data_IF_606262131015
#
_entry.id   IF_606262131015
#
_cell.length_a   1.000
_cell.length_b   1.000
_cell.length_c   1.000
_cell.angle_alpha   90.00
_cell.angle_beta   90.00
_cell.angle_gamma   90.00
#
_symmetry.space_group_name_H-M   'P 1'
#
loop_
_entity.id
_entity.type
_entity.pdbx_description
1 polymer ?
#
# COMPACT_ATOMS: atom_id res chain seq x y z
N UNK A 1 10.49 17.07 28.43
CA UNK A 1 9.00 16.79 28.76
C UNK A 1 9.13 15.77 28.25
N UNK A 2 8.72 14.35 29.27
CA UNK A 2 8.59 13.46 28.88
C UNK A 2 7.08 13.00 27.89
N UNK A 3 5.88 13.79 28.04
CA UNK A 3 4.53 13.92 27.49
C UNK A 3 4.86 13.89 25.40
N UNK A 4 5.93 14.78 25.31
CA UNK A 4 5.53 15.15 23.42
C UNK A 4 6.63 13.98 23.09
N UNK A 5 7.39 13.29 23.68
CA UNK A 5 8.68 12.56 23.28
C UNK A 5 7.88 11.46 22.35
N UNK A 6 7.11 10.69 22.73
CA UNK A 6 6.32 10.21 21.86
C UNK A 6 5.68 10.57 20.47
N UNK A 7 5.28 11.72 20.55
CA UNK A 7 5.03 11.92 18.89
C UNK A 7 6.18 12.42 17.93
N UNK A 8 7.48 12.72 18.99
CA UNK A 8 8.68 13.35 18.34
C UNK A 8 9.14 11.86 17.66
N UNK A 9 9.17 10.37 18.28
CA UNK A 9 9.27 9.20 18.35
C UNK A 9 8.64 8.89 16.77
N UNK A 10 7.33 8.57 17.19
CA UNK A 10 6.88 8.65 15.68
C UNK A 10 6.62 9.56 14.70
N UNK A 11 6.98 10.87 14.64
CA UNK A 11 7.27 11.91 13.23
C UNK A 11 8.44 11.22 12.94
N UNK A 12 9.83 10.90 13.63
CA UNK A 12 10.96 10.13 12.97
C UNK A 12 10.46 9.27 12.30
N UNK A 13 9.46 7.73 13.54
CA UNK A 13 9.41 6.51 12.40
C UNK A 13 8.72 6.80 11.68
N UNK A 14 7.71 8.01 11.07
CA UNK A 14 7.08 7.85 9.92
C UNK A 14 7.87 8.86 9.10
N UNK A 15 8.84 9.39 9.22
CA UNK A 15 9.81 9.99 8.25
C UNK A 15 10.96 9.12 7.54
N UNK A 16 10.76 8.00 7.88
CA UNK A 16 11.47 6.91 7.25
C UNK A 16 11.29 6.72 5.84
N UNK A 17 11.75 6.47 4.75
CA UNK A 17 11.89 5.70 3.39
C UNK A 17 12.43 4.66 3.24
N UNK A 18 13.03 3.63 4.10
CA UNK A 18 14.01 2.53 3.54
C UNK A 18 13.17 0.88 4.63
N UNK A 19 12.11 1.39 4.78
CA UNK A 19 11.17 0.14 5.56
C UNK A 19 10.11 0.67 5.13
N UNK A 20 8.90 -0.40 5.05
CA UNK A 20 7.10 -0.25 4.93
C UNK A 20 7.02 0.74 6.26
N UNK A 21 6.27 1.57 5.77
CA UNK A 21 6.08 2.89 7.08
C UNK A 21 4.45 2.40 7.17
N UNK A 22 3.39 2.00 6.49
CA UNK A 22 2.09 1.80 6.70
C UNK A 22 1.42 1.19 7.44
N UNK A 23 2.45 -0.35 7.76
CA UNK A 23 2.04 -1.01 8.81
C UNK A 23 2.82 -0.54 10.16
N UNK A 24 3.11 0.42 10.34
CA UNK A 24 3.12 1.38 11.76
C UNK A 24 2.23 2.20 11.71
N UNK A 25 1.43 2.46 10.75
CA UNK A 25 0.52 3.59 10.85
C UNK A 25 -0.52 3.49 12.10
N UNK A 26 -1.27 2.29 12.30
CA UNK A 26 -2.20 2.34 12.91
C UNK A 26 -1.89 2.08 14.66
N UNK A 27 -0.76 1.26 15.01
CA UNK A 27 -0.14 0.93 15.93
C UNK A 27 0.33 2.24 16.78
N UNK A 28 1.08 3.52 15.83
CA UNK A 28 1.39 4.23 16.79
C UNK A 28 0.41 5.63 16.72
N UNK A 29 -0.24 6.00 15.48
CA UNK A 29 -1.49 6.77 16.10
C UNK A 29 -2.45 6.45 17.17
N UNK A 30 -2.49 4.65 17.25
CA UNK A 30 -3.35 4.34 18.47
C UNK A 30 -2.98 4.63 20.00
N UNK A 31 -1.28 4.75 19.97
CA UNK A 31 -0.81 4.60 21.22
C UNK A 31 -0.58 6.31 21.31
N UNK A 32 -0.51 6.88 20.42
CA UNK A 32 -0.72 8.62 20.56
C UNK A 32 -1.83 8.51 21.16
N UNK A 33 -3.12 8.78 20.27
CA UNK A 33 -4.29 8.37 21.27
C UNK A 33 -4.52 7.88 22.48
N UNK A 34 -4.26 6.96 23.32
CA UNK A 34 -4.25 6.59 24.30
C UNK A 34 -3.30 7.32 25.53
N UNK A 35 -2.00 7.96 24.79
CA UNK A 35 -1.44 8.80 25.62
C UNK A 35 -1.85 10.00 25.78
N UNK A 36 -3.06 10.55 25.09
CA UNK A 36 -4.10 11.85 25.06
C UNK A 36 -4.75 11.70 26.05
N UNK A 37 -5.65 10.50 25.73
CA UNK A 37 -6.95 10.10 26.94
C UNK A 37 -6.44 9.88 28.31
N UNK A 38 -4.92 9.35 28.40
CA UNK A 38 -4.97 9.12 29.77
C UNK A 38 -4.15 10.61 30.16
N UNK A 39 -3.18 11.46 29.50
CA UNK A 39 -2.51 12.59 29.99
C UNK A 39 -3.80 13.38 30.31
N UNK A 40 -5.16 13.79 29.69
CA UNK A 40 -5.94 14.51 30.06
C UNK A 40 -6.73 14.79 31.43
N UNK A 41 -6.33 13.21 31.92
CA UNK A 41 -7.09 13.44 33.67
C UNK A 41 -5.65 13.33 34.46
N UNK A 42 -4.29 13.97 33.68
CA UNK A 42 -3.34 14.08 34.92
C UNK A 42 -3.70 15.32 35.86
N UNK A 43 -2.57 14.89 36.80
CA UNK A 43 -2.67 15.62 38.00
C UNK A 43 -1.84 16.83 37.67
N UNK A 44 -1.01 17.03 36.50
CA UNK A 44 -0.39 18.63 36.36
C UNK A 44 -1.66 19.32 35.25
N UNK A 45 -1.87 20.31 35.79
CA UNK A 45 -2.95 21.05 34.71
C UNK A 45 -2.74 21.43 33.63
N UNK A 46 -0.92 21.85 33.66
CA UNK A 46 -0.35 22.34 32.51
C UNK A 46 -0.46 20.90 31.24
N UNK A 47 -0.46 19.94 31.95
CA UNK A 47 -0.20 18.64 30.65
C UNK A 47 -1.60 18.27 30.69
N UNK A 48 -2.92 18.44 31.60
CA UNK A 48 -4.14 18.10 31.53
C UNK A 48 -4.73 18.98 30.10
N UNK A 49 -4.44 20.27 30.39
CA UNK A 49 -5.02 21.25 29.87
C UNK A 49 -4.27 21.15 28.40
N UNK A 50 -2.77 21.26 28.03
CA UNK A 50 -2.13 21.03 26.66
C UNK A 50 -2.91 19.65 26.07
N UNK A 51 -2.64 18.41 26.66
CA UNK A 51 -3.56 17.07 26.52
C UNK A 51 -4.91 16.95 25.61
N UNK A 52 -6.32 17.67 26.50
CA UNK A 52 -7.09 18.30 26.16
C UNK A 52 -6.90 18.99 24.57
N UNK A 53 -6.55 19.82 24.31
CA UNK A 53 -5.93 20.65 23.07
C UNK A 53 -5.74 19.91 22.45
N UNK A 54 -4.89 19.00 22.42
CA UNK A 54 -3.98 18.43 21.40
C UNK A 54 -5.26 17.21 20.77
N UNK A 55 -5.78 16.50 22.02
CA UNK A 55 -6.70 15.68 21.49
C UNK A 55 -7.91 16.01 20.69
N UNK A 56 -8.67 17.49 21.24
CA UNK A 56 -9.05 18.25 19.92
C UNK A 56 -8.97 18.15 18.85
N UNK A 57 -7.48 18.32 18.22
CA UNK A 57 -6.79 18.56 17.11
C UNK A 57 -6.47 17.01 16.69
N UNK A 58 -6.40 15.96 17.40
CA UNK A 58 -6.28 14.57 17.11
C UNK A 58 -7.51 14.20 16.72
N UNK A 59 -8.38 14.45 17.18
CA UNK A 59 -9.74 14.04 16.68
C UNK A 59 -10.39 14.50 15.03
N UNK A 60 -10.00 16.30 15.06
CA UNK A 60 -10.11 16.65 13.33
C UNK A 60 -9.73 16.04 12.34
N UNK A 61 -8.77 15.54 12.69
CA UNK A 61 -7.83 15.15 11.67
C UNK A 61 -7.44 13.47 11.74
N UNK A 62 -8.09 12.81 13.04
CA UNK A 62 -7.79 11.09 12.56
C UNK A 62 -9.08 10.62 13.69
N UNK A 63 -10.24 11.12 13.21
CA UNK A 63 -11.42 10.86 13.82
C UNK A 63 -11.74 9.26 13.21
N UNK A 64 -11.13 9.12 11.91
CA UNK A 64 -11.31 7.76 11.17
C UNK A 64 -9.98 7.29 11.04
N UNK A 65 -9.63 6.52 11.35
CA UNK A 65 -8.30 5.45 11.03
C UNK A 65 -8.64 4.99 9.60
N UNK A 66 -6.90 5.48 8.99
CA UNK A 66 -7.69 5.19 7.06
C UNK A 66 -7.76 3.73 7.14
N UNK A 67 -8.45 3.13 6.57
CA UNK A 67 -8.76 1.38 6.65
C UNK A 67 -7.69 1.29 5.77
N UNK A 68 -7.55 1.19 4.80
CA UNK A 68 -6.13 1.01 3.96
C UNK A 68 -4.47 0.95 4.92
N UNK A 69 -4.29 1.97 5.49
CA UNK A 69 -3.78 1.85 6.58
C UNK A 69 -3.98 1.00 7.78
N UNK A 70 -4.72 0.37 7.71
CA UNK A 70 -5.35 -0.70 8.68
C UNK A 70 -5.25 -1.85 8.07
N UNK A 71 -5.22 -2.40 7.08
CA UNK A 71 -5.30 -3.47 6.25
C UNK A 71 -3.61 -3.51 5.94
N UNK A 72 -3.17 -2.98 6.26
CA UNK A 72 -1.16 -2.92 6.59
C UNK A 72 -1.04 -3.42 7.64
N UNK A 73 -1.41 -2.81 9.31
CA UNK A 73 -1.40 -3.65 9.66
C UNK A 73 -2.00 -5.27 9.75
N UNK A 74 -2.93 -5.40 9.48
CA UNK A 74 -3.61 -6.68 9.72
C UNK A 74 -2.55 -7.49 8.33
N UNK A 75 -1.78 -6.64 7.47
CA UNK A 75 -0.91 -7.83 6.52
C UNK A 75 0.42 -7.74 7.01
N UNK A 76 0.71 -7.51 8.67
CA UNK A 76 2.02 -7.51 9.40
C UNK A 76 1.54 -9.09 10.12
N UNK A 77 2.40 -9.94 10.31
CA UNK A 77 1.92 -11.68 10.61
C UNK A 77 2.30 -10.94 11.96
N UNK A 78 2.40 -10.04 12.74
CA UNK A 78 2.30 -10.01 14.39
C UNK A 78 1.25 -9.46 15.04
N UNK A 79 0.21 -8.91 13.83
CA UNK A 79 -0.68 -8.33 14.37
C UNK A 79 -1.62 -8.74 14.21
N UNK A 80 -2.07 -9.05 12.92
CA UNK A 80 -3.46 -9.67 11.94
C UNK A 80 -4.42 -8.68 13.07
N UNK A 81 -6.05 -9.47 12.73
CA UNK A 81 -7.11 -8.74 13.06
C UNK A 81 -6.98 -8.81 14.44
N UNK A 82 -6.54 -9.90 15.64
CA UNK A 82 -6.72 -9.92 16.87
C UNK A 82 -5.57 -8.19 17.50
N UNK A 83 -4.76 -8.08 16.95
CA UNK A 83 -4.44 -6.66 17.33
C UNK A 83 -5.56 -5.31 17.22
N UNK A 84 -6.22 -5.23 16.08
CA UNK A 84 -6.87 -4.29 15.81
C UNK A 84 -8.69 -4.40 16.60
N UNK A 85 -9.03 -5.49 16.95
CA UNK A 85 -10.03 -6.15 17.65
C UNK A 85 -9.36 -5.24 19.23
N UNK A 86 -8.20 -5.88 19.46
CA UNK A 86 -7.50 -5.60 20.90
C UNK A 86 -7.70 -3.60 20.92
N UNK A 87 -7.42 -3.27 19.70
CA UNK A 87 -7.29 -1.90 19.86
C UNK A 87 -8.71 -1.11 19.85
N UNK A 88 -9.63 -1.82 19.17
CA UNK A 88 -11.11 -1.16 19.17
C UNK A 88 -11.85 -1.38 20.63
N UNK A 89 -11.51 -2.74 21.15
CA UNK A 89 -12.24 -3.02 22.33
C UNK A 89 -11.51 -2.00 23.57
N UNK A 90 -10.34 -1.84 23.63
CA UNK A 90 -10.00 -0.69 24.27
C UNK A 90 -10.45 1.04 24.52
N UNK A 91 -10.52 0.86 22.99
CA UNK A 91 -11.12 2.41 23.04
C UNK A 91 -12.94 2.36 23.14
N UNK A 92 -13.60 1.53 22.54
CA UNK A 92 -14.64 1.38 23.13
C UNK A 92 -15.52 -0.08 22.63
N UNK A 93 -15.74 -0.87 23.66
CA UNK A 93 -16.45 -2.31 23.68
C UNK A 93 -17.64 -1.74 22.75
N UNK A 94 -18.66 -1.50 22.73
CA UNK A 94 -19.86 -1.47 22.51
C UNK A 94 -19.72 -1.51 20.81
N UNK A 95 -19.23 -0.50 20.46
CA UNK A 95 -18.55 -0.39 18.71
C UNK A 95 -17.52 -1.13 17.96
N UNK A 96 -16.82 -1.73 18.78
CA UNK A 96 -15.60 -2.75 18.55
C UNK A 96 -15.74 -3.66 17.09
N UNK A 97 -16.91 -4.82 17.80
CA UNK A 97 -17.32 -5.98 16.42
C UNK A 97 -17.57 -5.06 15.13
N UNK A 98 -18.85 -4.56 14.87
CA UNK A 98 -18.86 -3.75 14.21
C UNK A 98 -17.70 -3.26 13.06
N UNK A 99 -16.95 -2.29 13.93
CA UNK A 99 -15.90 -1.73 13.42
C UNK A 99 -14.64 -2.93 12.58
N UNK A 100 -14.28 -4.12 13.39
CA UNK A 100 -13.76 -5.29 13.06
C UNK A 100 -14.48 -5.91 11.56
N UNK A 101 -15.52 -6.04 12.18
CA UNK A 101 -16.46 -6.54 10.39
C UNK A 101 -16.47 -5.62 9.59
N UNK A 102 -16.81 -4.58 10.09
CA UNK A 102 -16.98 -3.91 8.54
C UNK A 102 -15.05 -3.93 7.81
N UNK A 103 -13.91 -3.99 8.54
CA UNK A 103 -12.86 -4.03 8.30
C UNK A 103 -12.14 -5.25 7.99
N UNK A 104 -12.85 -6.43 8.06
CA UNK A 104 -12.53 -7.60 7.42
C UNK A 104 -13.61 -7.87 5.94
N UNK A 105 -14.60 -7.29 5.81
CA UNK A 105 -15.53 -7.10 4.97
C UNK A 105 -15.08 -6.44 3.75
N UNK A 106 -14.62 -5.07 3.79
CA UNK A 106 -14.13 -4.64 2.84
C UNK A 106 -12.38 -4.98 2.59
N UNK A 107 -11.59 -6.08 3.27
CA UNK A 107 -10.47 -6.48 3.27
C UNK A 107 -10.34 -7.92 1.96
N UNK A 108 -12.18 -8.28 2.25
CA UNK A 108 -12.24 -9.41 1.28
C UNK A 108 -12.45 -8.58 -0.07
N UNK A 109 -13.03 -7.43 0.00
CA UNK A 109 -14.00 -7.01 -1.13
C UNK A 109 -12.27 -5.83 -2.07
N UNK A 110 -11.33 -6.07 -1.46
CA UNK A 110 -9.87 -6.05 -1.89
C UNK A 110 -9.34 -6.58 -2.55
N UNK A 111 -9.59 -7.99 -2.17
CA UNK A 111 -8.76 -9.03 -2.11
C UNK A 111 -9.39 -9.85 -3.42
N UNK A 112 -10.52 -9.67 -3.14
CA UNK A 112 -11.53 -10.34 -4.54
C UNK A 112 -11.40 -9.26 -6.00
N UNK A 113 -10.80 -8.53 -5.86
CA UNK A 113 -10.03 -7.39 -6.85
C UNK A 113 -8.89 -7.80 -7.39
N UNK A 114 -7.99 -8.34 -6.69
CA UNK A 114 -6.38 -8.75 -7.08
C UNK A 114 -7.23 -10.38 -7.43
N UNK A 115 -8.54 -11.20 -7.18
CA UNK A 115 -8.40 -12.58 -7.67
C UNK A 115 -9.04 -12.14 -9.21
N UNK A 116 -9.54 -11.15 -9.50
CA UNK A 116 -10.06 -10.90 -10.65
C UNK A 116 -9.54 -9.99 -11.89
N UNK A 117 -8.66 -9.41 -11.46
CA UNK A 117 -7.56 -8.28 -12.47
C UNK A 117 -6.17 -9.39 -12.78
N UNK A 118 -5.79 -10.44 -12.37
CA UNK A 118 -4.82 -11.52 -12.42
C UNK A 118 -5.13 -12.39 -12.67
N UNK A 119 -4.70 -12.72 -13.48
CA UNK A 119 -4.55 -14.42 -14.27
C UNK A 119 -3.97 -14.78 -12.99
N UNK A 120 -3.39 -17.00 -12.93
CA UNK A 120 -3.30 -17.21 -12.29
C UNK A 120 -1.20 -17.16 -12.74
N UNK A 121 -0.45 -16.74 -12.07
CA UNK A 121 0.83 -16.81 -12.68
C UNK A 121 1.33 -17.94 -12.81
N UNK A 122 1.26 -18.39 -14.11
CA UNK A 122 1.21 -19.70 -15.00
C UNK A 122 1.48 -20.88 -13.92
N UNK A 123 0.30 -22.17 -14.22
CA UNK A 123 0.89 -23.36 -14.15
C UNK A 123 1.87 -23.29 -15.57
N UNK A 124 3.33 -23.46 -15.18
CA UNK A 124 4.09 -24.14 -16.35
C UNK A 124 4.05 -25.78 -16.44
N UNK A 125 2.76 -25.78 -17.13
CA UNK A 125 2.87 -27.25 -17.69
C UNK A 125 4.04 -27.51 -18.59
N UNK A 126 5.42 -27.55 -17.66
CA UNK A 126 6.31 -28.06 -18.62
C UNK A 126 6.17 -29.22 -18.92
N UNK A 127 5.38 -29.52 -20.68
CA UNK A 127 5.36 -30.29 -21.28
C UNK A 127 7.02 -31.00 -21.88
N UNK A 128 7.15 -31.56 -20.68
CA UNK A 128 8.69 -32.35 -21.17
C UNK A 128 8.32 -33.37 -21.98
N UNK A 129 9.02 -33.37 -23.44
CA UNK A 129 9.07 -34.65 -23.94
C UNK A 129 9.71 -35.63 -23.75
N UNK A 130 8.63 -36.69 -23.63
CA UNK A 130 8.90 -38.31 -23.12
C UNK A 130 10.74 -38.51 -24.18
N UNK A 131 11.18 -38.78 -22.89
CA UNK A 131 12.53 -40.14 -23.55
C UNK A 131 12.05 -40.77 -22.16
N UNK A 132 11.92 -42.41 -23.34
CA UNK A 132 11.62 -43.76 -22.72
C UNK A 132 12.65 -43.89 -21.40
N UNK A 133 12.25 -44.24 -20.45
CA UNK A 133 12.66 -44.89 -19.36
C UNK A 133 11.72 -45.73 -18.45
N UNK A 134 11.87 -46.82 -18.04
CA UNK A 134 11.11 -48.28 -16.84
C UNK A 134 10.43 -47.04 -16.32
N UNK A 135 9.33 -46.42 -16.11
CA UNK A 135 9.26 -46.10 -14.46
C UNK A 135 6.99 -45.59 -14.36
N UNK A 136 6.78 -45.77 -15.69
CA UNK A 136 5.46 -45.58 -16.37
C UNK A 136 4.38 -45.57 -15.09
N UNK A 137 4.12 -46.82 -14.45
CA UNK A 137 3.34 -47.21 -13.18
C UNK A 137 2.85 -46.25 -11.84
N UNK A 138 3.91 -45.58 -11.49
CA UNK A 138 3.88 -44.79 -10.46
C UNK A 138 3.66 -43.16 -10.59
N UNK A 139 4.33 -43.06 -12.04
CA UNK A 139 3.90 -41.26 -12.24
C UNK A 139 2.17 -41.44 -12.63
N UNK A 140 1.72 -42.22 -13.12
CA UNK A 140 0.09 -42.57 -13.22
C UNK A 140 -0.65 -42.53 -11.99
N UNK A 141 0.29 -43.14 -11.26
CA UNK A 141 -0.75 -43.05 -9.59
C UNK A 141 -0.14 -41.96 -8.87
N UNK A 142 0.37 -41.10 -9.39
CA UNK A 142 1.04 -39.33 -8.38
C UNK A 142 0.30 -38.94 -9.51
N UNK A 143 -0.44 -38.75 -11.03
CA UNK A 143 -1.46 -38.27 -11.37
C UNK A 143 -2.89 -37.82 -10.98
N UNK A 144 -2.95 -39.90 -10.61
CA UNK A 144 -4.82 -39.74 -10.16
C UNK A 144 -4.85 -39.71 -8.61
N UNK A 145 -3.68 -39.58 -7.92
CA UNK A 145 -3.64 -38.95 -7.03
C UNK A 145 -3.59 -36.76 -6.75
N UNK A 146 -3.09 -36.57 -7.87
CA UNK A 146 -3.15 -35.08 -8.09
C UNK A 146 -4.99 -34.47 -8.78
N UNK A 147 -5.23 -35.50 -9.65
CA UNK A 147 -6.97 -35.67 -9.74
C UNK A 147 -7.38 -35.69 -8.33
N UNK A 148 -7.23 -36.29 -7.60
CA UNK A 148 -8.12 -36.85 -6.93
C UNK A 148 -7.76 -35.50 -5.74
N UNK A 149 -6.85 -35.15 -5.38
CA UNK A 149 -6.60 -34.40 -4.46
C UNK A 149 -7.43 -32.83 -4.95
N UNK A 150 -7.42 -32.34 -6.34
CA UNK A 150 -8.08 -31.61 -7.19
C UNK A 150 -9.25 -31.85 -6.73
N UNK A 151 -10.26 -32.59 -6.91
CA UNK A 151 -11.53 -33.14 -6.75
C UNK A 151 -11.69 -32.68 -4.82
N UNK A 152 -10.91 -32.86 -4.10
CA UNK A 152 -11.09 -32.48 -2.90
C UNK A 152 -10.82 -30.99 -2.33
N UNK A 153 -10.11 -30.38 -3.50
CA UNK A 153 -9.72 -29.15 -3.25
C UNK A 153 -10.68 -28.47 -3.31
N UNK A 154 -11.64 -28.26 -3.91
CA UNK A 154 -12.71 -27.43 -4.28
C UNK A 154 -13.76 -27.64 -3.13
N UNK A 155 -13.78 -28.52 -2.67
CA UNK A 155 -14.73 -29.09 -1.39
C UNK A 155 -14.23 -28.40 -0.04
N UNK A 156 -12.85 -27.77 0.19
CA UNK A 156 -12.26 -26.93 1.20
C UNK A 156 -12.05 -25.46 0.79
N UNK A 157 -12.18 -25.07 0.01
CA UNK A 157 -11.68 -23.85 -0.13
C UNK A 157 -11.99 -22.53 -0.02
N UNK A 158 -10.98 -22.55 1.54
CA UNK A 158 -10.58 -20.97 1.92
C UNK A 158 -10.32 -20.40 1.21
N UNK A 159 -10.11 -19.03 1.37
CA UNK A 159 -9.27 -18.14 0.46
C UNK A 159 -7.95 -17.97 0.87
N UNK A 160 -6.96 -17.83 0.02
CA UNK A 160 -5.73 -17.51 0.67
C UNK A 160 -5.93 -16.00 1.83
N UNK A 161 -6.72 -15.41 1.99
CA UNK A 161 -7.07 -14.34 3.11
C UNK A 161 -7.37 -15.16 3.71
N UNK A 162 -8.30 -16.01 4.43
CA UNK A 162 -8.58 -16.76 5.26
C UNK A 162 -7.83 -17.60 6.04
N UNK A 163 -7.13 -18.14 4.97
CA UNK A 163 -5.98 -18.86 5.61
C UNK A 163 -4.87 -18.06 6.31
N UNK A 164 -4.38 -17.13 5.57
CA UNK A 164 -3.69 -16.18 6.45
C UNK A 164 -4.25 -15.77 7.85
N UNK A 165 -5.37 -15.38 7.83
CA UNK A 165 -5.90 -14.58 8.60
C UNK A 165 -6.15 -15.58 10.02
N UNK A 166 -6.55 -17.06 9.30
CA UNK A 166 -6.52 -18.51 10.58
C UNK A 166 -5.30 -19.00 11.11
N UNK A 167 -4.11 -18.15 10.52
CA UNK A 167 -2.81 -19.02 10.52
C UNK A 167 -2.18 -17.67 12.06
N UNK A 168 -1.52 -18.23 13.41
CA UNK A 168 -1.27 -18.06 14.50
C UNK A 168 -0.02 -16.74 14.16
N UNK A 169 -0.29 -15.97 15.32
CA UNK A 169 0.77 -14.70 15.25
C UNK A 169 2.08 -15.04 15.16
N UNK A 170 2.95 -14.78 14.66
CA UNK A 170 4.10 -14.21 14.92
C UNK A 170 4.62 -13.61 16.17
N UNK A 171 5.64 -14.52 16.92
CA UNK A 171 6.12 -13.76 18.13
C UNK A 171 6.86 -12.52 17.71
N UNK A 172 5.99 -11.72 18.55
CA UNK A 172 6.61 -10.24 18.26
C UNK A 172 7.76 -9.58 18.80
N UNK A 173 8.16 -10.33 20.30
CA UNK A 173 9.57 -10.01 20.77
C UNK A 173 10.42 -11.15 19.82
N UNK A 174 10.23 -12.22 19.51
CA UNK A 174 11.40 -13.02 19.22
C UNK A 174 12.19 -12.50 17.42
N UNK A 175 10.72 -12.02 17.05
CA UNK A 175 10.87 -11.41 15.45
C UNK A 175 10.50 -9.51 15.63
N UNK A 176 11.39 -9.01 16.13
CA UNK A 176 11.19 -7.25 16.53
C UNK A 176 11.22 -6.54 14.70
N UNK A 177 12.18 -7.30 14.38
CA UNK A 177 13.04 -6.43 13.02
C UNK A 177 12.43 -7.20 11.95
N UNK A 178 11.41 -8.05 11.92
CA UNK A 178 11.16 -8.59 10.88
C UNK A 178 10.53 -7.76 9.61
N UNK A 179 11.21 -7.63 8.56
CA UNK A 179 11.20 -7.31 7.41
C UNK A 179 9.41 -8.00 6.59
N UNK A 180 8.46 -6.96 6.97
CA UNK A 180 7.48 -7.57 6.32
C UNK A 180 7.00 -8.05 5.11
N UNK A 181 7.74 -7.24 4.30
CA UNK A 181 7.87 -6.96 2.66
C UNK A 181 9.11 -8.31 2.18
N UNK A 182 10.02 -8.60 2.65
CA UNK A 182 10.49 -10.01 2.87
C UNK A 182 9.74 -11.39 3.31
N UNK A 183 8.73 -10.90 3.83
CA UNK A 183 7.64 -11.96 4.40
C UNK A 183 6.93 -12.29 3.48
N UNK A 184 6.72 -11.20 2.64
CA UNK A 184 5.18 -11.32 1.81
C UNK A 184 6.14 -11.58 0.90
N UNK A 185 6.99 -11.66 0.24
CA UNK A 185 7.82 -12.48 -0.81
C UNK A 185 8.34 -13.72 -0.57
N UNK A 186 8.88 -14.03 0.46
CA UNK A 186 8.53 -15.37 0.81
C UNK A 186 7.48 -16.62 0.97
N UNK A 187 6.71 -15.70 1.20
CA UNK A 187 5.02 -16.36 0.71
C UNK A 187 4.52 -16.20 -0.24
N UNK A 188 5.01 -15.69 -1.50
CA UNK A 188 4.33 -15.10 -2.58
C UNK A 188 4.46 -16.85 -2.78
N UNK A 189 4.88 -17.97 -3.12
CA UNK A 189 4.43 -19.12 -3.70
C UNK A 189 3.14 -19.80 -2.34
N UNK A 190 2.85 -19.36 -1.44
CA UNK A 190 2.00 -20.02 -1.14
C UNK A 190 0.74 -18.93 -1.17
N UNK A 191 0.73 -17.82 -0.99
CA UNK A 191 -0.25 -16.94 -0.77
C UNK A 191 0.16 -15.93 -2.17
N UNK A 192 0.23 -16.29 -3.41
CA UNK A 192 0.38 -15.43 -4.45
C UNK A 192 -0.41 -14.29 -4.67
N UNK A 193 -1.79 -14.45 -4.69
CA UNK A 193 -2.76 -12.74 -4.73
C UNK A 193 -2.58 -11.68 -3.51
N UNK A 194 -2.27 -12.96 -2.49
CA UNK A 194 -2.37 -12.12 -1.08
C UNK A 194 -0.74 -11.16 -1.11
N UNK A 195 0.27 -11.72 -1.66
CA UNK A 195 1.05 -10.80 -1.60
C UNK A 195 1.26 -10.12 -2.49
N UNK A 196 0.89 -9.94 -3.47
CA UNK A 196 0.70 -8.66 -4.59
C UNK A 196 -0.20 -7.60 -3.85
N UNK A 197 -1.31 -8.01 -3.05
CA UNK A 197 -2.32 -7.15 -2.04
C UNK A 197 -1.12 -6.96 -1.02
N UNK A 198 -0.10 -7.36 -0.59
CA UNK A 198 0.37 -6.90 0.82
C UNK A 198 1.26 -6.17 -0.04
N UNK A 199 2.30 -5.95 -0.84
CA UNK A 199 2.84 -5.63 -1.53
C UNK A 199 2.62 -4.09 -1.43
N UNK A 200 1.78 -3.84 -2.48
CA UNK A 200 0.99 -2.71 -2.93
C UNK A 200 0.87 -2.08 -1.23
N UNK A 201 -0.61 -2.24 -0.26
CA UNK A 201 -0.85 -1.66 0.36
C UNK A 201 0.44 -1.52 1.45
N UNK A 202 1.25 -1.98 1.66
CA UNK A 202 2.89 -1.87 2.93
C UNK A 202 3.50 -0.83 2.11
N UNK A 203 3.47 -0.66 0.53
CA UNK A 203 4.32 0.48 -0.03
C UNK A 203 3.74 1.57 -0.26
N UNK A 204 2.48 2.21 0.31
CA UNK A 204 2.06 2.85 0.67
C UNK A 204 2.39 4.07 1.77
N UNK A 205 3.72 5.04 1.39
CA UNK A 205 4.16 5.96 2.60
C UNK A 205 3.16 6.84 2.82
N UNK A 206 2.96 6.78 4.42
CA UNK A 206 2.43 7.63 5.19
C UNK A 206 3.05 8.70 5.16
N UNK A 207 3.92 9.54 5.03
CA UNK A 207 3.94 10.83 4.91
C UNK A 207 4.68 11.70 3.48
N UNK A 208 4.43 12.61 3.21
CA UNK A 208 5.62 13.15 1.79
C UNK A 208 7.18 13.91 2.09
N UNK A 209 7.41 13.22 3.55
CA UNK A 209 8.74 13.63 4.19
C UNK A 209 10.09 12.95 3.24
N UNK A 210 9.41 11.84 2.88
CA UNK A 210 10.58 11.09 1.61
C UNK A 210 10.65 11.99 -0.04
N UNK A 211 9.39 12.12 -0.10
CA UNK A 211 9.39 12.91 -1.06
C UNK A 211 9.78 14.30 -1.24
N UNK A 212 9.21 14.98 0.03
CA UNK A 212 9.28 16.39 0.32
C UNK A 212 11.35 16.16 0.19
N UNK A 213 12.14 15.39 0.99
CA UNK A 213 13.66 15.09 0.76
C UNK A 213 14.04 14.87 -0.17
N UNK A 214 13.56 14.40 -1.30
CA UNK A 214 13.90 14.23 -2.64
C UNK A 214 13.81 15.28 -3.12
N UNK A 215 12.43 16.18 -3.01
CA UNK A 215 12.54 17.57 -3.76
C UNK A 215 13.52 18.52 -3.22
N UNK A 216 14.01 18.89 -2.05
CA UNK A 216 15.02 19.48 -1.40
C UNK A 216 16.47 19.08 -2.08
N UNK A 217 16.31 18.21 -2.15
CA UNK A 217 18.05 17.14 -2.55
C UNK A 217 17.75 17.97 -4.18
N UNK A 218 16.59 18.02 -4.96
CA UNK A 218 16.05 18.19 -6.06
C UNK A 218 16.56 19.43 -6.39
N UNK A 219 16.36 20.62 -5.32
CA UNK A 219 16.70 21.31 -5.57
C UNK A 219 18.21 22.00 -5.69
N UNK A 220 19.19 21.05 -5.60
CA UNK A 220 20.51 21.07 -6.10
C UNK A 220 20.73 20.45 -7.33
N UNK A 221 20.07 19.56 -7.66
CA UNK A 221 20.00 19.58 -9.58
C UNK A 221 19.00 20.57 -10.33
N UNK A 222 17.93 21.04 -10.20
CA UNK A 222 17.15 22.19 -10.56
C UNK A 222 17.41 23.80 -9.69
N UNK A 223 18.76 23.62 -10.15
CA UNK A 223 19.34 25.17 -9.59
C UNK A 223 18.70 26.33 -10.22
N UNK A 224 19.15 27.44 -9.89
CA UNK A 224 18.59 28.97 -10.71
C UNK A 224 19.30 29.09 -11.91
N UNK A 225 20.54 28.33 -12.11
CA UNK A 225 21.06 28.18 -13.35
C UNK A 225 21.10 27.33 -14.39
N UNK A 226 20.29 26.11 -14.11
CA UNK A 226 19.80 24.66 -14.45
C UNK A 226 18.49 25.01 -15.18
N UNK A 227 17.85 26.02 -15.26
CA UNK A 227 16.28 26.28 -15.37
C UNK A 227 15.91 25.50 -17.30
N UNK A 228 16.86 25.15 -17.80
CA UNK A 228 16.82 24.73 -19.45
C UNK A 228 17.32 23.67 -19.17
N UNK A 229 17.11 22.70 -18.03
CA UNK A 229 16.67 21.29 -18.20
C UNK A 229 15.33 20.96 -18.39
N UNK A 230 15.19 19.59 -19.76
CA UNK A 230 14.38 19.22 -19.63
C UNK A 230 13.48 18.39 -18.55
N UNK A 231 12.06 18.79 -18.53
CA UNK A 231 10.87 17.88 -17.00
C UNK A 231 11.87 16.45 -17.38
N UNK A 232 11.49 15.44 -18.54
CA UNK A 232 11.73 14.05 -18.55
C UNK A 232 13.32 13.91 -18.02
N UNK A 233 14.24 14.46 -18.05
CA UNK A 233 15.79 14.96 -18.17
C UNK A 233 15.95 15.34 -16.25
N UNK A 234 15.38 16.05 -15.73
CA UNK A 234 15.15 15.78 -14.52
C UNK A 234 14.62 14.91 -13.45
N UNK A 235 13.34 14.27 -14.26
CA UNK A 235 12.72 13.00 -13.60
C UNK A 235 14.31 11.69 -13.41
N UNK A 236 14.27 12.20 -15.03
CA UNK A 236 15.74 10.79 -15.05
C UNK A 236 16.94 10.85 -13.92
N UNK A 237 16.93 12.36 -13.86
CA UNK A 237 18.08 11.95 -12.79
C UNK A 237 17.68 11.90 -11.14
N UNK A 238 16.71 12.45 -10.77
CA UNK A 238 15.94 12.17 -9.94
C UNK A 238 15.97 11.22 -9.74
N UNK A 239 14.79 10.67 -10.16
CA UNK A 239 15.01 8.19 -10.14
C UNK A 239 15.93 8.08 -10.06
N UNK A 240 17.08 8.25 -11.29
CA UNK A 240 17.98 7.48 -11.11
C UNK A 240 19.05 7.58 -10.35
N UNK A 241 19.07 8.33 -9.49
CA UNK A 241 20.00 8.83 -8.08
C UNK A 241 19.26 7.47 -7.12
N UNK A 242 17.87 7.49 -6.64
CA UNK A 242 17.22 6.79 -5.90
C UNK A 242 17.62 4.86 -5.87
N UNK A 243 17.61 4.90 -7.41
CA UNK A 243 17.25 3.44 -7.76
C UNK A 243 19.09 2.91 -7.77
N UNK A 244 20.31 3.98 -7.62
CA UNK A 244 21.68 3.43 -7.44
C UNK A 244 21.77 3.21 -5.79
N UNK A 245 21.41 3.92 -5.18
CA UNK A 245 21.07 4.00 -3.73
C UNK A 245 20.31 2.76 -3.31
N UNK A 246 19.55 2.38 -4.13
CA UNK A 246 18.71 0.74 -3.37
C UNK A 246 19.69 -0.22 -4.01
N UNK A 247 20.28 0.13 -5.54
CA UNK A 247 21.42 -1.25 -5.33
C UNK A 247 22.29 -1.61 -4.53
N UNK A 248 23.36 -0.29 -3.82
CA UNK A 248 23.86 -0.91 -3.28
C UNK A 248 23.94 -1.20 -1.47
N UNK A 249 22.87 -1.42 -1.14
CA UNK A 249 21.91 -2.20 -0.19
C UNK A 249 22.08 -3.68 -0.59
N UNK A 250 21.73 -4.28 -1.45
CA UNK A 250 21.21 -5.56 -1.95
C UNK A 250 22.84 -6.60 -2.12
N UNK A 251 23.71 -5.86 -2.27
CA UNK A 251 25.30 -6.88 -2.36
C UNK A 251 25.36 -7.35 -0.89
N UNK A 252 24.85 -7.36 0.26
CA UNK A 252 25.74 -7.91 1.22
C UNK A 252 24.99 -8.90 2.04
N UNK A 253 23.49 -9.75 1.42
CA UNK A 253 23.16 -11.05 1.59
C UNK A 253 22.15 -11.14 0.92
N UNK A 254 22.85 -12.61 -0.50
CA UNK A 254 22.50 -13.64 -1.11
C UNK A 254 22.91 -13.48 -2.65
N UNK A 255 23.85 -14.68 -2.89
CA UNK A 255 24.26 -14.75 -4.33
C UNK A 255 22.90 -15.64 -4.26
N UNK A 256 21.96 -15.14 -5.19
CA UNK A 256 21.47 -16.09 -6.38
C UNK A 256 20.93 -14.73 -7.66
N UNK A 257 22.23 -14.30 -8.52
CA UNK A 257 21.98 -13.98 -9.74
C UNK A 257 21.50 -14.68 -10.91
N UNK A 258 20.00 -15.04 -10.75
CA UNK A 258 19.05 -15.85 -11.90
C UNK A 258 18.04 -15.60 -11.56
N UNK A 259 17.25 -14.68 -11.86
CA UNK A 259 15.94 -14.06 -11.91
C UNK A 259 15.99 -12.26 -12.73
N UNK A 260 16.86 -11.99 -13.10
CA UNK A 260 16.94 -10.94 -14.06
C UNK A 260 15.95 -10.73 -15.25
N UNK A 261 14.62 -11.00 -15.10
CA UNK A 261 13.89 -10.65 -16.53
C UNK A 261 12.37 -10.39 -15.85
N UNK A 262 12.61 -9.36 -14.92
CA UNK A 262 11.24 -9.02 -14.84
C UNK A 262 10.47 -7.51 -15.52
N UNK A 263 9.88 -8.14 -16.29
CA UNK A 263 9.68 -7.02 -17.17
C UNK A 263 8.89 -5.79 -16.83
N UNK A 264 9.58 -4.37 -17.24
CA UNK A 264 9.61 -3.15 -16.69
C UNK A 264 7.32 -3.06 -16.77
N UNK A 265 6.77 -3.84 -17.62
CA UNK A 265 5.62 -3.39 -17.96
C UNK A 265 4.64 -3.77 -16.17
N UNK A 266 5.43 -4.68 -15.62
CA UNK A 266 4.53 -5.05 -14.07
C UNK A 266 5.16 -4.24 -13.11
N UNK A 267 5.86 -3.07 -13.08
CA UNK A 267 5.97 -2.02 -11.90
C UNK A 267 5.07 -0.56 -12.49
N UNK A 268 4.17 -0.74 -13.54
CA UNK A 268 3.61 0.29 -13.55
C UNK A 268 2.01 0.31 -13.08
N UNK A 269 1.88 -0.90 -13.18
CA UNK A 269 0.54 -1.53 -12.98
C UNK A 269 -0.23 -1.09 -11.25
N UNK A 270 0.45 -1.81 -10.43
CA UNK A 270 -0.22 -1.49 -9.22
C UNK A 270 -0.91 -0.72 -8.46
N UNK A 271 -0.18 0.72 -8.34
CA UNK A 271 -0.53 1.90 -8.26
C UNK A 271 -1.96 2.54 -8.98
N UNK A 272 -2.17 2.01 -10.10
CA UNK A 272 -3.43 2.44 -11.10
C UNK A 272 -4.74 1.54 -10.64
N UNK A 273 -4.57 0.17 -9.93
CA UNK A 273 -5.43 -0.62 -9.43
C UNK A 273 -6.04 -0.15 -8.19
N UNK A 274 -4.89 0.15 -6.97
CA UNK A 274 -5.53 0.54 -5.92
C UNK A 274 -5.93 1.69 -5.65
N UNK A 275 -5.06 2.83 -6.51
CA UNK A 275 -6.02 3.77 -7.12
C UNK A 275 -8.03 4.29 -7.54
N UNK A 276 -7.86 2.73 -8.66
CA UNK A 276 -9.86 2.45 -8.71
C UNK A 276 -10.57 2.47 -7.61
N UNK A 277 -9.93 1.28 -7.28
CA UNK A 277 -11.01 0.93 -5.59
C UNK A 277 -11.61 1.93 -4.94
N UNK A 278 -10.09 2.40 -4.22
CA UNK A 278 -10.57 3.74 -3.54
C UNK A 278 -11.47 4.68 -3.93
N UNK A 279 -11.06 5.03 -5.43
CA UNK A 279 -12.21 6.17 -6.17
C UNK A 279 -13.52 5.80 -6.32
N UNK A 280 -14.08 4.17 -6.08
CA UNK A 280 -14.61 3.62 -6.02
C UNK A 280 -15.95 3.80 -4.88
N UNK A 281 -14.95 3.29 -3.95
CA UNK A 281 -15.76 3.69 -2.77
C UNK A 281 -15.61 4.80 -2.22
N UNK A 282 -15.82 5.99 -2.52
CA UNK A 282 -15.66 7.38 -2.22
C UNK A 282 -14.37 7.91 -1.33
N UNK A 283 -13.60 7.04 -1.46
CA UNK A 283 -12.19 7.51 -0.03
C UNK A 283 -10.87 8.73 -1.28
N UNK A 284 -10.95 9.87 -0.80
CA UNK A 284 -10.41 10.45 -1.89
C UNK A 284 -8.80 10.31 -1.45
N UNK A 285 -8.53 9.76 -2.93
CA UNK A 285 -7.10 9.22 -2.68
C UNK A 285 -6.03 10.84 -2.21
N UNK A 286 -6.35 12.19 -1.98
CA UNK A 286 -5.27 12.76 -2.23
C UNK A 286 -5.39 13.38 -0.76
N UNK A 287 -6.22 12.73 0.52
CA UNK A 287 -6.51 13.26 1.39
C UNK A 287 -5.26 12.26 2.96
N UNK A 288 -4.50 11.40 1.82
CA UNK A 288 -3.98 9.82 2.72
C UNK A 288 -2.21 10.00 3.11
N UNK A 289 -1.95 11.17 2.63
CA UNK A 289 -1.06 11.49 2.91
C UNK A 289 -0.65 12.97 3.91
N UNK A 290 0.24 12.79 4.58
CA UNK A 290 0.56 13.82 6.33
C UNK A 290 1.32 14.43 5.81
N UNK A 291 1.10 15.84 5.69
CA UNK A 291 2.02 17.10 5.62
C UNK A 291 2.27 17.51 7.08
N UNK A 292 4.00 17.23 7.33
CA UNK A 292 4.53 18.04 8.42
C UNK A 292 4.32 19.53 7.88
N UNK A 293 3.77 19.95 9.00
CA UNK A 293 3.46 21.27 9.04
C UNK A 293 4.67 22.23 9.21
N UNK A 294 5.37 23.40 8.20
CA UNK A 294 5.97 24.29 8.61
C UNK A 294 4.95 25.31 8.86
N UNK A 295 5.50 26.33 10.01
CA UNK A 295 4.91 27.53 10.10
C UNK A 295 5.55 28.66 9.34
N UNK A 296 4.08 29.71 8.64
CA UNK A 296 4.72 30.66 8.73
C UNK A 296 5.37 30.95 6.97
N UNK A 297 5.40 31.48 5.42
CA UNK A 297 4.98 33.02 5.85
C UNK A 297 3.91 33.04 4.08
N UNK A 298 3.41 34.17 3.88
CA UNK A 298 2.79 35.05 2.97
C UNK A 298 3.66 34.82 1.45
N UNK A 299 3.23 34.18 0.32
CA UNK A 299 2.94 34.89 -1.14
C UNK A 299 2.12 33.34 -1.77
N UNK A 300 0.84 33.70 -2.39
CA UNK A 300 0.72 35.31 -3.23
C UNK A 300 -0.47 34.19 -4.02
N UNK A 301 -1.72 34.63 -4.21
CA UNK A 301 -2.91 34.42 -4.59
C UNK A 301 -2.44 33.93 -6.14
N UNK A 302 -1.75 33.77 -6.92
CA UNK A 302 -1.46 34.07 -8.17
C UNK A 302 -1.60 32.83 -9.06
N UNK A 303 -0.75 31.94 -8.08
CA UNK A 303 -0.57 30.47 -9.12
C UNK A 303 -1.96 29.40 -9.11
N UNK A 304 -3.02 30.11 -7.65
CA UNK A 304 -4.06 29.12 -7.77
C UNK A 304 -5.03 29.75 -9.08
N UNK A 305 -4.49 30.77 -10.34
CA UNK A 305 -6.03 31.14 -10.49
C UNK A 305 -5.14 30.57 -12.49
N UNK A 306 -3.87 30.43 -12.59
CA UNK A 306 -3.69 29.78 -13.80
C UNK A 306 -3.78 28.45 -13.71
N UNK A 307 -3.65 27.79 -12.58
CA UNK A 307 -3.86 26.22 -12.60
C UNK A 307 -5.45 25.92 -12.78
N UNK A 308 -6.24 26.52 -12.28
CA UNK A 308 -7.88 26.37 -12.86
C UNK A 308 -8.19 26.82 -14.38
N UNK A 309 -7.03 27.61 -14.82
CA UNK A 309 -7.70 28.28 -16.14
C UNK A 309 -7.15 26.79 -17.25
N UNK A 310 -6.11 26.08 -17.12
CA UNK A 310 -5.29 24.77 -17.47
C UNK A 310 -6.43 23.82 -17.33
N UNK A 311 -6.73 23.51 -16.15
CA UNK A 311 -7.57 22.73 -16.07
C UNK A 311 -9.06 22.18 -16.42
N UNK A 312 -9.58 23.63 -16.77
CA UNK A 312 -10.85 23.68 -17.42
C UNK A 312 -10.68 23.57 -19.30
N UNK A 313 -9.87 24.23 -19.05
CA UNK A 313 -9.65 24.22 -20.73
C UNK A 313 -8.78 22.49 -21.35
N UNK A 314 -8.38 21.53 -20.26
CA UNK A 314 -7.93 20.41 -20.77
C UNK A 314 -9.22 19.61 -20.30
N UNK A 315 -10.17 19.85 -19.83
CA UNK A 315 -11.48 19.43 -19.50
C UNK A 315 -12.44 19.51 -21.07
N UNK A 316 -12.74 21.14 -21.82
CA UNK A 316 -13.38 20.94 -22.96
C UNK A 316 -12.52 20.28 -23.95
N UNK A 317 -11.02 20.45 -23.91
CA UNK A 317 -10.43 19.33 -25.42
C UNK A 317 -10.98 17.79 -25.42
N UNK A 318 -10.55 17.38 -23.85
CA UNK A 318 -11.28 16.10 -24.23
C UNK A 318 -12.90 15.83 -24.12
N UNK A 319 -14.02 16.46 -24.11
CA UNK A 319 -15.49 16.55 -24.22
C UNK A 319 -15.40 16.53 -25.59
N UNK A 320 -14.65 16.85 -26.11
CA UNK A 320 -14.44 17.46 -27.98
C UNK A 320 -13.64 16.02 -28.57
N UNK A 321 -12.59 15.70 -27.81
CA UNK A 321 -12.21 14.34 -28.39
C UNK A 321 -13.40 13.61 -28.49
N UNK A 322 -14.11 13.40 -27.61
CA UNK A 322 -14.84 12.13 -27.31
C UNK A 322 -16.16 12.13 -27.88
N UNK A 323 -16.53 13.35 -28.45
CA UNK A 323 -17.36 13.51 -29.21
C UNK A 323 -17.36 13.23 -30.64
N UNK A 324 -15.97 13.39 -31.07
CA UNK A 324 -15.33 12.82 -32.46
C UNK A 324 -15.38 11.48 -32.41
N UNK A 325 -14.97 10.68 -31.42
CA UNK A 325 -14.92 9.29 -31.19
C UNK A 325 -16.39 8.69 -31.94
N UNK A 326 -17.44 9.12 -31.37
CA UNK A 326 -18.68 8.45 -31.42
C UNK A 326 -18.95 8.89 -32.72
N UNK A 327 -18.84 9.97 -33.98
CA UNK A 327 -19.17 10.20 -35.00
C UNK A 327 -18.35 9.15 -36.08
N UNK A 328 -17.72 8.35 -35.71
CA UNK A 328 -16.78 7.25 -36.53
C UNK A 328 -16.70 5.71 -36.90
N UNK A 329 -18.27 6.07 -35.54
CA UNK A 329 -18.24 4.31 -35.33
C UNK A 329 -19.59 4.20 -36.06
N UNK A 330 -20.66 5.03 -36.48
CA UNK A 330 -21.45 4.86 -36.70
C UNK A 330 -21.56 4.94 -38.74
N UNK A 331 -20.88 4.63 -38.98
CA UNK A 331 -20.64 4.69 -40.91
C UNK A 331 -20.19 3.68 -41.41
N UNK A 332 -19.52 2.44 -40.41
CA UNK A 332 -18.88 1.57 -41.10
C UNK A 332 -20.09 0.27 -41.02
N UNK A 333 -20.84 -0.30 -40.71
CA UNK A 333 -21.80 -1.11 -40.54
C UNK A 333 -22.89 -1.11 -41.72
N UNK A 334 -22.47 -0.99 -42.95
CA UNK A 334 -23.96 -0.78 -43.80
C UNK A 334 -23.06 -0.85 -45.27
N UNK A 335 -22.20 -2.16 -45.67
CA UNK A 335 -21.72 -2.36 -46.58
C UNK A 335 -21.96 -3.67 -46.50
N UNK A 336 -22.83 -4.72 -46.59
CA UNK A 336 -22.45 -6.37 -46.98
C UNK A 336 -23.88 -6.66 -47.10
N UNK A 337 -24.30 -7.86 -48.39
CA UNK A 337 -25.69 -8.03 -48.45
C UNK A 337 -26.96 -6.93 -48.92
#
# INVERSE_FOLDING_TARGET
>A
MRFLEPFHEMTELFSGHRYPTSNLYFRNVWRIQMLLQEQMVSTDLAISRMAKDMKSKFDKYWNCYSIVLTFAVVLDPRYKLEFVEFCYKKLDVSTSYDKVNVLREQMRELFEEYLRVIPPLCEQSSTIGTISGCDDDMDIMIDEFDSYRSQCADARSQSQLDLYLGETLIDRKQFSDLNVLYYWRRNSVRYPKLALMARDVLSIPITTVASESAFSHGGRIIGKFRSSILPTNAEAILCGRDWLEAYDYEDDEDEDANCLSTNIENLVGPFRYLGGVLRAQGLPWRGLIFRPGSSGTIYGNHEKRLLIRDGKNLKRRLVQQSRRGYAKEGKLNGIVN
#
